data_IF_021940563744
#
_entry.id   IF_021940563744
#
_cell.length_a   1.000
_cell.length_b   1.000
_cell.length_c   1.000
_cell.angle_alpha   90.00
_cell.angle_beta   90.00
_cell.angle_gamma   90.00
#
_symmetry.space_group_name_H-M   'P 1'
#
loop_
_entity.id
_entity.type
_entity.pdbx_description
1 polymer ?
#
# COMPACT_ATOMS: atom_id res chain seq x y z
N UNK A 1 29.02 -36.74 18.99
CA UNK A 1 29.56 -36.25 17.72
C UNK A 1 28.82 -36.12 17.06
N UNK A 2 28.09 -35.51 16.88
CA UNK A 2 27.85 -34.66 15.61
C UNK A 2 27.50 -33.13 15.61
N UNK A 3 28.05 -32.28 14.81
CA UNK A 3 28.56 -31.01 15.11
C UNK A 3 27.66 -30.37 14.35
N UNK A 4 27.36 -28.75 14.50
CA UNK A 4 25.93 -28.03 13.56
C UNK A 4 26.62 -27.38 12.73
N UNK A 5 26.26 -27.42 11.21
CA UNK A 5 26.67 -26.65 10.48
C UNK A 5 26.17 -25.24 10.64
N UNK A 6 26.53 -23.68 10.81
CA UNK A 6 26.12 -22.82 10.88
C UNK A 6 27.41 -21.76 11.60
N UNK A 7 28.23 -22.18 10.37
CA UNK A 7 29.38 -21.02 10.60
C UNK A 7 29.63 -20.69 8.90
N UNK A 8 29.15 -19.44 8.41
CA UNK A 8 29.60 -18.79 7.40
C UNK A 8 30.06 -17.57 7.69
N UNK A 9 31.89 -17.17 7.41
CA UNK A 9 32.59 -16.14 7.68
C UNK A 9 32.30 -15.13 7.03
N UNK A 10 31.82 -14.02 7.58
CA UNK A 10 31.56 -12.48 6.39
C UNK A 10 33.59 -12.21 7.23
N UNK A 11 34.10 -11.60 5.89
CA UNK A 11 35.31 -11.38 6.14
C UNK A 11 35.35 -9.52 5.90
N UNK A 12 35.48 -9.39 7.10
CA UNK A 12 36.13 -7.66 7.26
C UNK A 12 37.63 -7.19 5.99
N UNK A 13 37.11 -6.73 5.62
CA UNK A 13 38.21 -5.76 4.57
C UNK A 13 37.90 -4.38 5.21
N UNK A 14 39.55 -4.06 6.14
CA UNK A 14 39.56 -2.59 6.35
C UNK A 14 40.06 -2.14 5.40
N UNK A 15 40.18 -1.20 4.63
CA UNK A 15 40.70 -0.35 3.86
C UNK A 15 40.68 1.05 4.54
N UNK A 16 42.37 1.60 4.29
CA UNK A 16 42.96 2.74 4.73
C UNK A 16 42.38 3.85 4.30
N UNK A 17 43.10 5.01 5.09
CA UNK A 17 42.91 6.04 5.05
C UNK A 17 44.83 6.63 4.71
N UNK A 18 44.60 7.48 4.16
CA UNK A 18 45.84 8.50 3.70
C UNK A 18 45.77 10.17 3.54
N UNK A 19 46.73 10.85 4.56
CA UNK A 19 46.27 12.65 4.52
C UNK A 19 47.66 12.79 3.99
N UNK A 20 47.47 14.28 3.70
CA UNK A 20 49.00 14.99 3.61
C UNK A 20 48.45 16.61 3.03
N UNK A 21 48.17 17.61 3.69
CA UNK A 21 49.10 18.73 4.24
C UNK A 21 49.39 19.26 2.53
N UNK A 22 49.28 20.77 2.19
CA UNK A 22 49.16 21.91 3.04
C UNK A 22 49.06 23.16 2.21
N UNK A 23 48.80 24.25 2.82
CA UNK A 23 49.23 25.23 2.67
C UNK A 23 48.14 26.32 2.31
N UNK A 24 48.33 27.90 2.90
CA UNK A 24 47.54 29.24 3.14
C UNK A 24 48.76 30.35 2.33
N UNK A 25 47.70 30.59 1.33
CA UNK A 25 48.44 32.28 1.70
C UNK A 25 47.13 33.22 0.60
N UNK A 26 47.35 34.53 1.97
CA UNK A 26 46.45 35.31 1.51
C UNK A 26 46.32 36.40 0.01
N UNK A 27 45.10 36.76 -0.40
CA UNK A 27 45.26 38.02 -0.96
C UNK A 27 43.90 38.55 -1.61
N UNK A 28 43.58 39.81 -1.21
CA UNK A 28 42.06 40.25 -1.14
C UNK A 28 41.98 40.98 -2.39
N UNK A 29 40.60 40.92 -3.37
CA UNK A 29 40.02 41.59 -3.75
C UNK A 29 38.15 41.12 -4.64
N UNK A 30 37.48 41.86 -4.27
CA UNK A 30 36.05 41.91 -4.25
C UNK A 30 35.83 42.07 -5.55
N UNK A 31 34.97 41.45 -6.62
CA UNK A 31 34.13 41.70 -7.20
C UNK A 31 32.65 41.05 -7.09
N UNK A 32 31.60 41.88 -6.80
CA UNK A 32 30.39 41.73 -7.02
C UNK A 32 29.21 40.60 -7.44
N UNK A 33 28.40 39.72 -6.91
CA UNK A 33 27.28 39.40 -6.75
C UNK A 33 26.95 38.77 -8.93
N UNK A 34 26.66 37.45 -8.98
CA UNK A 34 25.40 37.10 -8.76
C UNK A 34 25.50 35.70 -9.39
N UNK A 35 24.78 34.49 -9.21
CA UNK A 35 23.68 33.37 -9.51
C UNK A 35 24.94 32.43 -10.24
N UNK A 36 24.83 31.20 -9.70
CA UNK A 36 24.93 29.88 -10.30
C UNK A 36 24.82 28.80 -9.47
N UNK A 37 23.22 28.26 -9.74
CA UNK A 37 22.80 26.96 -9.22
C UNK A 37 23.99 25.91 -8.93
N UNK A 38 24.30 24.83 -8.01
CA UNK A 38 24.40 23.54 -8.24
C UNK A 38 24.43 23.05 -6.68
N UNK A 39 24.39 21.92 -6.12
CA UNK A 39 24.46 20.83 -5.27
C UNK A 39 24.43 20.86 -3.87
N UNK A 40 22.89 21.16 -3.17
CA UNK A 40 22.56 20.50 -1.88
C UNK A 40 21.26 19.61 -2.33
N UNK A 41 20.77 18.64 -3.17
CA UNK A 41 19.58 18.68 -3.12
C UNK A 41 18.96 16.72 -2.32
N UNK A 42 20.18 16.88 -1.26
CA UNK A 42 19.49 15.70 -0.69
C UNK A 42 19.25 15.97 0.80
N UNK A 43 19.25 17.16 1.20
CA UNK A 43 18.33 17.66 2.50
C UNK A 43 17.23 17.82 2.40
N UNK A 44 16.47 17.91 1.38
CA UNK A 44 15.34 18.67 1.43
C UNK A 44 14.42 17.07 0.97
N UNK A 45 14.53 16.25 0.94
CA UNK A 45 13.66 15.07 0.87
C UNK A 45 12.42 14.98 1.86
N UNK A 46 12.50 14.92 3.08
CA UNK A 46 12.65 14.24 4.70
C UNK A 46 11.11 15.34 4.78
N UNK A 47 10.82 15.74 4.36
CA UNK A 47 9.56 16.74 5.11
C UNK A 47 7.75 17.09 4.04
N UNK A 48 8.37 16.57 2.72
CA UNK A 48 6.99 16.50 1.83
C UNK A 48 6.08 15.37 2.91
N UNK A 49 4.71 15.61 3.61
CA UNK A 49 4.38 14.35 4.03
C UNK A 49 3.53 13.74 2.82
N UNK A 50 4.60 12.33 2.64
CA UNK A 50 4.01 11.68 1.82
C UNK A 50 2.65 11.09 2.09
N UNK A 51 2.13 11.20 1.09
CA UNK A 51 0.52 10.67 0.67
C UNK A 51 0.66 8.86 1.66
N UNK A 52 -0.56 8.57 2.03
CA UNK A 52 -0.47 7.53 2.47
C UNK A 52 -0.57 5.92 1.17
N UNK A 53 -0.55 6.62 -0.02
CA UNK A 53 -1.00 5.59 -1.13
C UNK A 53 0.60 6.19 -1.49
N UNK A 54 1.37 7.13 -1.58
CA UNK A 54 2.74 7.14 -1.68
C UNK A 54 4.12 6.15 -0.92
N UNK A 55 3.47 5.90 0.22
CA UNK A 55 4.18 5.12 1.42
C UNK A 55 3.65 3.34 1.02
N UNK A 56 2.80 3.53 0.47
CA UNK A 56 2.16 2.24 0.52
C UNK A 56 3.47 1.78 -1.09
N UNK A 57 2.84 2.38 -1.76
CA UNK A 57 4.07 2.73 -3.31
C UNK A 57 5.13 2.45 -2.77
N UNK A 58 5.83 3.42 -1.90
CA UNK A 58 7.48 2.88 -1.61
C UNK A 58 7.48 1.99 -1.07
N UNK A 59 7.08 1.17 -0.55
CA UNK A 59 7.12 -0.10 0.42
C UNK A 59 6.83 -1.19 -0.92
N UNK A 60 5.89 -1.40 -1.44
CA UNK A 60 6.39 -2.05 -2.79
C UNK A 60 7.54 -2.25 -3.36
N UNK A 61 7.60 -1.08 -3.53
CA UNK A 61 9.02 -0.89 -4.93
C UNK A 61 10.44 -1.32 -3.58
N UNK A 62 10.28 -1.52 -2.72
CA UNK A 62 11.54 -1.53 -1.35
C UNK A 62 11.16 -2.94 -0.92
N UNK A 63 10.34 -3.51 -1.18
CA UNK A 63 10.18 -5.13 -1.44
C UNK A 63 10.38 -6.06 -2.73
N UNK A 64 10.70 -4.90 -3.81
CA UNK A 64 11.06 -5.21 -4.92
C UNK A 64 10.51 -6.16 -6.02
N UNK A 65 8.88 -5.48 -5.50
CA UNK A 65 7.44 -5.95 -6.46
C UNK A 65 7.82 -5.55 -7.91
N UNK A 66 7.79 -6.37 -8.99
CA UNK A 66 7.34 -5.93 -10.31
C UNK A 66 6.06 -5.08 -10.37
N UNK A 67 7.01 -4.32 -11.58
CA UNK A 67 6.17 -3.02 -11.63
C UNK A 67 4.64 -3.29 -11.83
N UNK A 68 3.85 -4.46 -12.74
CA UNK A 68 2.45 -5.19 -12.62
C UNK A 68 2.18 -5.09 -11.56
N UNK A 69 2.73 -5.28 -10.33
CA UNK A 69 2.18 -5.78 -9.19
C UNK A 69 2.22 -4.16 -7.86
N UNK A 70 3.43 -3.42 -8.58
CA UNK A 70 3.34 -1.93 -8.28
C UNK A 70 2.21 -1.45 -8.35
N UNK A 71 1.41 -1.34 -9.57
CA UNK A 71 0.19 -0.95 -10.21
C UNK A 71 -1.08 -1.05 -8.61
N UNK A 72 -0.93 -2.37 -8.08
CA UNK A 72 -2.10 -2.24 -7.24
C UNK A 72 -1.52 -1.85 -5.63
N UNK A 73 -0.38 -0.94 -5.61
CA UNK A 73 -0.17 -0.55 -4.45
C UNK A 73 -0.71 0.96 -3.98
N UNK A 74 -1.57 1.14 -4.23
CA UNK A 74 -2.45 2.72 -4.00
C UNK A 74 -4.08 2.01 -3.38
N UNK A 75 -3.94 2.54 -1.92
CA UNK A 75 -5.31 2.56 -1.33
C UNK A 75 -6.86 2.53 -2.45
N UNK A 76 -6.96 3.20 -3.71
CA UNK A 76 -7.83 2.85 -4.90
C UNK A 76 -7.49 1.41 -5.58
N UNK A 77 -6.51 1.12 -5.71
CA UNK A 77 -6.64 0.03 -6.80
C UNK A 77 -6.60 -1.51 -5.74
N UNK A 78 -6.05 -1.46 -4.67
CA UNK A 78 -6.04 -2.62 -3.52
C UNK A 78 -7.35 -2.52 -3.05
N UNK A 79 -8.03 -2.96 -4.09
CA UNK A 79 -9.45 -3.61 -3.97
C UNK A 79 -9.49 -5.20 -4.00
N UNK A 80 -10.58 -6.17 -3.11
CA UNK A 80 -11.41 -6.79 -3.36
C UNK A 80 -10.73 -7.91 -4.84
N UNK A 81 -10.95 -7.17 -5.89
CA UNK A 81 -11.01 -7.46 -6.85
C UNK A 81 -9.81 -7.83 -7.71
N UNK A 82 -9.08 -6.60 -7.38
CA UNK A 82 -7.86 -6.56 -7.97
C UNK A 82 -6.62 -8.04 -7.36
N UNK A 83 -7.18 -8.37 -5.93
CA UNK A 83 -6.73 -9.58 -5.32
C UNK A 83 -7.37 -10.73 -6.43
N UNK A 84 -8.85 -10.82 -6.22
CA UNK A 84 -8.99 -11.73 -6.64
C UNK A 84 -8.57 -12.22 -8.21
N UNK A 85 -8.36 -11.10 -8.51
CA UNK A 85 -7.67 -11.55 -9.88
C UNK A 85 -6.39 -12.28 -9.91
N UNK A 86 -5.46 -12.00 -8.85
CA UNK A 86 -4.20 -12.41 -8.95
C UNK A 86 -4.25 -13.92 -8.04
N UNK A 87 -5.53 -14.71 -7.57
CA UNK A 87 -5.73 -15.55 -7.36
C UNK A 87 -5.53 -16.56 -8.55
N UNK A 88 -6.39 -15.87 -9.63
CA UNK A 88 -6.59 -16.59 -11.31
C UNK A 88 -5.61 -15.79 -12.22
N UNK A 89 -4.66 -15.16 -11.33
CA UNK A 89 -3.47 -15.00 -12.46
C UNK A 89 -3.74 -14.28 -13.66
N UNK A 90 -4.51 -13.09 -13.53
CA UNK A 90 -5.66 -12.80 -14.53
C UNK A 90 -4.74 -11.44 -15.07
N UNK A 91 -4.01 -10.67 -13.42
CA UNK A 91 -3.87 -9.18 -13.39
C UNK A 91 -2.36 -9.55 -13.98
N UNK A 92 -1.51 -10.52 -14.22
CA UNK A 92 -0.13 -10.53 -14.31
C UNK A 92 0.67 -10.65 -13.21
N UNK A 93 0.30 -9.97 -12.00
CA UNK A 93 1.33 -9.86 -10.86
C UNK A 93 0.56 -11.37 -9.83
N UNK A 94 1.73 -12.10 -9.43
CA UNK A 94 2.10 -13.60 -9.28
C UNK A 94 1.59 -13.71 -7.84
N UNK A 95 0.97 -14.31 -7.59
CA UNK A 95 -0.28 -15.31 -6.35
C UNK A 95 1.03 -15.10 -4.52
N UNK A 96 2.16 -15.08 -5.02
CA UNK A 96 3.52 -14.73 -4.00
C UNK A 96 3.37 -13.41 -3.73
N UNK A 97 2.99 -12.37 -4.70
CA UNK A 97 2.89 -11.04 -4.04
C UNK A 97 1.95 -10.45 -3.47
N UNK A 98 0.93 -11.13 -3.27
CA UNK A 98 -0.33 -10.89 -2.12
C UNK A 98 0.41 -10.38 -0.48
N UNK A 99 1.08 -11.18 -0.30
CA UNK A 99 1.70 -11.10 1.29
C UNK A 99 2.40 -9.63 1.09
N UNK A 100 3.33 -9.42 0.53
CA UNK A 100 4.04 -7.74 0.47
C UNK A 100 3.41 -7.03 0.24
N UNK A 101 2.26 -7.49 -0.78
CA UNK A 101 1.19 -6.36 -0.94
C UNK A 101 0.05 -5.94 0.44
N UNK A 102 -0.45 -7.04 1.21
CA UNK A 102 -0.85 -6.77 2.65
C UNK A 102 0.25 -5.86 3.49
N UNK A 103 1.24 -6.26 3.39
CA UNK A 103 2.09 -6.21 4.86
C UNK A 103 2.24 -4.37 4.07
N UNK A 104 2.58 -3.90 3.12
CA UNK A 104 2.46 -2.61 2.62
C UNK A 104 1.77 -1.68 2.86
N UNK A 105 0.02 -1.94 2.62
CA UNK A 105 -0.78 -1.88 2.74
C UNK A 105 -1.54 -1.73 4.31
N UNK A 106 -0.73 -2.53 5.07
CA UNK A 106 -1.29 -2.50 6.85
C UNK A 106 -0.14 -2.03 7.73
N UNK A 107 1.25 -1.11 6.85
CA UNK A 107 1.87 -0.43 7.19
C UNK A 107 3.24 -0.70 8.31
N UNK A 108 2.91 -2.20 7.54
CA UNK A 108 3.74 -3.26 8.87
C UNK A 108 3.69 -3.09 10.29
N UNK A 109 1.92 -2.91 10.58
CA UNK A 109 1.70 -3.22 12.09
C UNK A 109 0.70 -4.65 11.81
N UNK A 110 0.21 -4.70 13.36
CA UNK A 110 -0.63 -5.92 14.03
C UNK A 110 -2.11 -4.86 14.08
N UNK A 111 -3.21 -5.38 13.15
CA UNK A 111 -4.24 -5.26 13.07
C UNK A 111 -5.29 -6.22 13.42
N UNK A 112 -4.70 -7.54 14.12
CA UNK A 112 -5.94 -8.54 14.00
C UNK A 112 -6.76 -8.10 15.21
N UNK A 113 -6.87 -7.24 16.46
CA UNK A 113 -7.55 -6.58 17.53
C UNK A 113 -8.96 -5.82 16.74
N UNK A 114 -8.33 -5.30 15.50
CA UNK A 114 -9.30 -4.35 14.79
C UNK A 114 -9.98 -5.19 13.41
N UNK A 115 -9.26 -6.22 13.05
CA UNK A 115 -9.63 -7.09 12.23
C UNK A 115 -10.60 -8.01 13.30
N UNK A 116 -10.30 -8.56 14.44
CA UNK A 116 -11.92 -9.46 15.02
C UNK A 116 -13.07 -8.73 15.53
N UNK A 117 -12.69 -7.56 15.66
CA UNK A 117 -13.97 -6.52 15.87
C UNK A 117 -14.90 -6.49 14.95
N UNK A 118 -14.19 -6.22 13.80
CA UNK A 118 -14.91 -6.30 12.22
C UNK A 118 -15.44 -7.32 11.96
N UNK A 119 -15.37 -8.17 12.14
CA UNK A 119 -15.84 -9.63 12.22
C UNK A 119 -15.17 -10.67 11.25
N UNK A 120 -13.52 -9.97 10.81
CA UNK A 120 -12.85 -10.68 9.27
C UNK A 120 -12.41 -12.51 10.02
N UNK A 121 -12.59 -12.68 11.53
CA UNK A 121 -12.85 -14.08 11.59
C UNK A 121 -14.07 -14.97 11.51
N UNK A 122 -14.70 -13.92 11.20
CA UNK A 122 -16.03 -14.64 11.52
C UNK A 122 -16.74 -15.14 9.79
N UNK A 123 -15.59 -15.20 8.65
CA UNK A 123 -15.92 -15.92 7.63
C UNK A 123 -15.71 -17.62 7.43
N UNK A 124 -16.27 -18.03 6.81
CA UNK A 124 -16.06 -19.50 6.18
C UNK A 124 -14.12 -20.40 6.92
N UNK A 125 -13.53 -18.93 6.78
CA UNK A 125 -12.17 -19.68 6.36
C UNK A 125 -12.13 -19.39 8.02
N UNK A 126 -12.86 -19.16 9.35
CA UNK A 126 -12.90 -18.66 10.30
C UNK A 126 -10.87 -17.61 10.61
N UNK A 127 -10.19 -18.02 12.08
CA UNK A 127 -9.43 -17.12 12.57
C UNK A 127 -8.00 -17.25 11.44
N UNK A 128 -8.18 -18.05 10.16
CA UNK A 128 -7.17 -18.30 9.00
C UNK A 128 -7.23 -17.01 8.42
N UNK A 129 -8.26 -16.31 8.30
CA UNK A 129 -8.11 -14.89 7.76
C UNK A 129 -7.13 -13.27 8.46
N UNK A 130 -7.03 -13.89 9.23
CA UNK A 130 -6.31 -13.28 10.51
C UNK A 130 -4.43 -12.69 10.08
N UNK A 131 -4.22 -13.53 9.06
CA UNK A 131 -3.22 -13.69 8.57
C UNK A 131 -3.25 -12.79 7.65
N UNK A 132 -3.99 -12.06 6.82
CA UNK A 132 -3.97 -10.80 6.69
C UNK A 132 -4.10 -9.29 7.31
N UNK A 133 -4.22 -9.32 8.67
CA UNK A 133 -4.18 -8.19 9.10
C UNK A 133 -2.75 -8.42 10.09
N UNK A 134 -1.80 -8.92 10.12
CA UNK A 134 -0.67 -9.39 10.90
C UNK A 134 0.76 -8.52 10.08
N UNK A 135 1.60 -8.65 10.72
CA UNK A 135 2.69 -8.60 9.69
C UNK A 135 3.31 -9.26 9.70
N UNK A 136 3.76 -9.26 8.57
CA UNK A 136 4.82 -10.53 7.58
C UNK A 136 6.41 -10.35 8.19
N UNK A 137 7.04 -11.52 8.16
CA UNK A 137 7.14 -12.75 7.36
C UNK A 137 7.50 -13.76 8.75
N UNK A 138 6.64 -14.81 9.10
CA UNK A 138 7.16 -16.05 10.01
C UNK A 138 7.39 -17.18 8.99
N UNK A 139 6.34 -17.29 7.37
CA UNK A 139 6.50 -18.17 6.66
C UNK A 139 5.67 -17.27 5.54
N UNK A 140 6.85 -17.82 4.32
CA UNK A 140 6.04 -17.33 2.96
C UNK A 140 4.37 -17.90 2.84
N UNK A 141 3.33 -16.50 2.73
CA UNK A 141 2.31 -17.13 3.03
C UNK A 141 1.71 -18.02 1.90
N UNK A 142 1.96 -19.41 2.07
CA UNK A 142 1.24 -20.44 1.12
C UNK A 142 -0.62 -20.11 1.03
N UNK A 143 -0.83 -19.20 -0.10
CA UNK A 143 -2.29 -18.80 -0.21
C UNK A 143 -2.47 -20.03 -1.07
N UNK A 144 -3.55 -20.51 -0.49
CA UNK A 144 -4.81 -21.81 -1.59
C UNK A 144 -5.73 -20.87 -2.11
N UNK A 145 -6.73 -21.47 -2.58
CA UNK A 145 -8.40 -20.94 -3.11
C UNK A 145 -8.68 -20.82 -1.63
N UNK A 146 -8.59 -21.45 -0.40
CA UNK A 146 -9.35 -21.61 0.57
C UNK A 146 -9.56 -20.12 1.34
N UNK A 147 -8.15 -19.32 0.80
CA UNK A 147 -8.21 -17.74 1.55
C UNK A 147 -8.94 -16.75 0.70
N UNK A 148 -9.42 -17.45 -0.91
CA UNK A 148 -10.66 -16.10 -1.30
C UNK A 148 -11.56 -16.04 -0.73
N UNK A 149 -12.32 -16.66 0.23
CA UNK A 149 -12.88 -16.21 1.23
C UNK A 149 -13.21 -15.16 2.29
N UNK A 150 -11.36 -15.25 2.27
CA UNK A 150 -11.04 -14.01 3.23
C UNK A 150 -11.71 -12.44 2.60
N UNK A 151 -11.70 -12.66 1.97
CA UNK A 151 -11.69 -11.34 1.03
C UNK A 151 -13.77 -10.84 0.77
N UNK A 152 -14.64 -11.97 1.15
CA UNK A 152 -15.99 -11.10 1.87
C UNK A 152 -15.64 -10.45 2.87
N UNK A 153 -14.92 -10.26 3.91
CA UNK A 153 -14.23 -9.09 4.25
C UNK A 153 -13.32 -8.13 4.44
N UNK A 154 -12.95 -8.23 3.17
CA UNK A 154 -12.10 -7.35 2.37
C UNK A 154 -12.05 -5.99 3.09
N UNK A 155 -12.76 -4.91 2.87
CA UNK A 155 -13.46 -3.61 3.35
C UNK A 155 -13.19 -3.51 4.22
N UNK A 156 -13.76 -4.63 5.51
CA UNK A 156 -13.27 -4.42 6.66
C UNK A 156 -11.91 -4.50 7.22
N UNK A 157 -10.82 -5.42 6.45
CA UNK A 157 -9.94 -5.47 6.81
C UNK A 157 -9.13 -3.93 6.34
N UNK A 158 -9.42 -3.39 5.33
CA UNK A 158 -9.13 -2.10 4.22
C UNK A 158 -9.27 -1.29 5.51
N UNK A 159 -10.29 -1.01 6.08
CA UNK A 159 -10.74 0.31 7.01
C UNK A 159 -9.76 0.10 8.10
N UNK A 160 -9.55 -1.07 8.78
CA UNK A 160 -8.32 -1.15 9.99
C UNK A 160 -7.28 -0.38 9.63
N UNK A 161 -6.63 -1.10 7.89
CA UNK A 161 -5.11 -0.08 7.76
C UNK A 161 -5.27 1.27 7.69
N UNK A 162 -6.66 1.73 7.18
CA UNK A 162 -6.66 2.95 6.97
C UNK A 162 -6.70 4.09 7.60
N UNK A 163 -7.60 3.25 9.52
CA UNK A 163 -8.06 4.15 10.56
C UNK A 163 -6.60 4.85 11.13
N UNK A 164 -5.53 3.57 11.18
CA UNK A 164 -4.28 3.85 11.59
C UNK A 164 -3.26 4.75 10.90
N UNK A 165 -3.34 5.34 9.76
CA UNK A 165 -2.72 6.09 9.22
C UNK A 165 -3.61 7.57 9.16
N UNK A 166 -4.65 7.77 9.27
CA UNK A 166 -4.83 9.27 9.61
C UNK A 166 -6.35 8.47 10.81
N UNK A 167 -6.66 9.16 11.35
CA UNK A 167 -7.12 9.14 12.81
C UNK A 167 -8.19 10.50 12.76
N UNK A 168 -8.65 11.29 11.39
CA UNK A 168 -9.45 11.88 11.01
C UNK A 168 -10.83 11.21 9.83
N UNK A 169 -9.68 10.05 9.56
CA UNK A 169 -10.67 9.21 8.50
C UNK A 169 -11.97 8.24 9.03
N UNK A 170 -11.33 8.45 10.36
CA UNK A 170 -12.58 7.75 11.50
C UNK A 170 -14.08 8.01 11.24
N UNK A 171 -14.15 9.43 11.11
CA UNK A 171 -15.40 10.37 10.93
C UNK A 171 -15.83 10.03 9.38
N UNK A 172 -15.24 9.88 8.30
CA UNK A 172 -15.30 10.07 7.11
C UNK A 172 -16.17 8.55 6.86
N UNK A 173 -15.35 7.76 6.71
CA UNK A 173 -16.32 6.08 6.69
C UNK A 173 -17.72 6.17 7.37
N UNK A 174 -17.77 6.65 8.95
CA UNK A 174 -19.19 6.34 9.69
C UNK A 174 -20.46 7.22 8.70
N UNK A 175 -20.28 8.38 7.98
CA UNK A 175 -21.03 9.06 7.52
C UNK A 175 -21.19 8.06 6.12
N UNK A 176 -20.57 7.64 5.32
CA UNK A 176 -21.19 7.04 3.80
C UNK A 176 -21.74 5.71 4.04
N UNK A 177 -21.32 4.85 5.18
CA UNK A 177 -22.15 3.96 5.75
C UNK A 177 -23.84 3.80 5.86
N UNK A 178 -24.26 4.69 6.32
CA UNK A 178 -25.43 5.26 6.96
C UNK A 178 -26.38 5.90 5.75
N UNK A 179 -26.20 6.65 4.80
CA UNK A 179 -26.67 7.42 3.26
C UNK A 179 -26.70 6.41 2.24
N UNK A 180 -26.94 4.97 2.56
CA UNK A 180 -27.66 4.12 1.35
C UNK A 180 -28.61 3.24 2.75
N UNK A 181 -29.74 4.07 2.86
CA UNK A 181 -30.84 3.60 2.95
C UNK A 181 -31.20 2.69 1.75
N UNK A 182 -31.53 1.71 1.81
CA UNK A 182 -31.90 0.88 0.68
C UNK A 182 -33.25 1.55 0.09
N UNK A 183 -33.75 2.84 -0.35
CA UNK A 183 -35.37 3.29 -0.22
C UNK A 183 -35.86 2.69 -1.27
N UNK A 184 -36.61 1.48 -1.16
CA UNK A 184 -37.78 0.97 -1.94
C UNK A 184 -38.54 1.41 -2.62
N UNK A 185 -38.63 2.84 -2.34
CA UNK A 185 -39.87 3.77 -3.11
C UNK A 185 -39.28 4.96 -3.79
N UNK A 186 -39.00 4.74 -5.19
CA UNK A 186 -38.62 5.83 -6.00
C UNK A 186 -39.38 5.53 -7.66
N UNK A 187 -40.56 5.42 -6.78
CA UNK A 187 -41.42 5.53 -8.28
C UNK A 187 -42.09 7.32 -8.02
N UNK A 188 -41.60 7.98 -9.06
CA UNK A 188 -42.13 9.21 -9.57
C UNK A 188 -40.74 10.34 -9.33
N UNK A 189 -39.97 10.36 -9.88
CA UNK A 189 -39.40 11.84 -10.71
C UNK A 189 -39.42 11.71 -11.84
N UNK A 190 -40.49 12.12 -12.92
CA UNK A 190 -40.34 13.34 -13.81
C UNK A 190 -39.48 13.72 -14.72
N UNK A 191 -40.04 13.06 -16.02
CA UNK A 191 -40.50 14.16 -16.92
C UNK A 191 -39.30 14.67 -17.35
N UNK A 192 -38.35 14.63 -18.26
CA UNK A 192 -38.18 15.16 -18.94
C UNK A 192 -38.54 15.23 -20.96
N UNK A 193 -39.88 16.08 -21.06
CA UNK A 193 -40.33 16.24 -22.39
C UNK A 193 -39.99 16.95 -22.77
N UNK A 194 -39.49 16.60 -24.58
CA UNK A 194 -39.73 17.35 -25.61
C UNK A 194 -39.43 16.16 -27.18
N UNK A 195 -40.75 15.52 -27.47
CA UNK A 195 -40.99 16.21 -29.12
C UNK A 195 -39.72 16.30 -30.02
N UNK A 196 -40.38 15.27 -31.05
CA UNK A 196 -41.28 15.49 -32.05
C UNK A 196 -40.80 14.12 -33.13
N UNK A 197 -41.93 13.89 -33.36
CA UNK A 197 -41.69 13.17 -34.40
C UNK A 197 -41.31 11.45 -34.83
N UNK A 198 -42.36 10.44 -34.84
CA UNK A 198 -43.67 10.46 -35.90
C UNK A 198 -43.21 9.07 -36.72
N UNK A 199 -44.30 8.48 -36.30
CA UNK A 199 -45.18 7.43 -37.01
C UNK A 199 -44.16 6.31 -37.92
N UNK A 200 -44.53 4.82 -38.28
CA UNK A 200 -44.97 4.23 -38.14
C UNK A 200 -44.95 2.82 -39.15
N UNK A 201 -45.29 1.79 -38.86
CA UNK A 201 -46.30 0.55 -39.56
C UNK A 201 -44.98 -0.51 -40.03
N UNK A 202 -45.20 -1.52 -39.38
CA UNK A 202 -44.45 -2.95 -39.61
C UNK A 202 -43.48 -3.15 -38.95
#
# INVERSE_FOLDING_TARGET
MFLNPYSMRYCNTRAKAKSSNTFWDDDNKNVEEENNYIESTSLITSKISTSPDDKFLECCKSRGLPKICQNICSYSNYTKKTLQQMYFNTNGCPLSAISNIHFCASGGKDHKNCCINQGVSLTPSGDRCLIFCDTEPAVPMQLDLTYVNCYEKFDHMKKCFLEETNPQISKIFTIKDQDIQYNNNIENFKRFKTNTGGSSWF
#
